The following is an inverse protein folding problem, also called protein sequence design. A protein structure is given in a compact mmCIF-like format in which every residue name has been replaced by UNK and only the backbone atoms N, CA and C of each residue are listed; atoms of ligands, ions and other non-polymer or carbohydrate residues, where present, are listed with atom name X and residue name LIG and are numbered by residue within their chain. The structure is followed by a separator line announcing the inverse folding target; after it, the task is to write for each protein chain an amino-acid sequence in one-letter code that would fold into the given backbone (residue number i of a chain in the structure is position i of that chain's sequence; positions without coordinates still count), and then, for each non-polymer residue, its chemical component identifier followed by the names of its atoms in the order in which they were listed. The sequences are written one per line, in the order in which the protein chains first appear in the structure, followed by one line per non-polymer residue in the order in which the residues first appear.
data_IF_672573011587
#
_entry.id   IF_672573011587
#
_cell.length_a   1.000
_cell.length_b   1.000
_cell.length_c   1.000
_cell.angle_alpha   90.00
_cell.angle_beta   90.00
_cell.angle_gamma   90.00
#
_symmetry.space_group_name_H-M   'P 1'
#
loop_
_entity.id
_entity.type
_entity.pdbx_description
1 polymer ?
#
# COMPACT_ATOMS: atom_id res chain seq x y z
N UNK A 1 0.89 -23.86 37.34
CA UNK A 1 0.46 -22.45 37.28
C UNK A 1 1.41 -21.75 35.60
N UNK A 2 2.26 -22.22 35.17
CA UNK A 2 2.46 -21.99 33.81
C UNK A 2 1.14 -22.37 32.33
N UNK A 3 0.40 -23.51 32.40
CA UNK A 3 -0.34 -23.68 31.72
C UNK A 3 -1.86 -22.42 31.45
N UNK A 4 -2.04 -22.21 32.63
CA UNK A 4 -3.07 -21.27 32.55
C UNK A 4 -2.90 -20.33 32.00
N UNK A 5 -1.72 -19.65 32.40
CA UNK A 5 -1.20 -18.05 32.24
C UNK A 5 -1.48 -18.35 30.52
N UNK A 6 -0.74 -19.38 29.63
CA UNK A 6 -0.80 -19.40 28.02
C UNK A 6 -2.12 -19.64 28.20
N UNK A 7 -2.89 -20.57 28.48
CA UNK A 7 -4.25 -20.59 27.58
C UNK A 7 -5.05 -19.26 27.87
N UNK A 8 -4.80 -18.27 29.01
CA UNK A 8 -5.48 -17.29 29.16
C UNK A 8 -4.98 -15.81 28.07
N UNK A 9 -3.30 -16.37 27.73
CA UNK A 9 -3.25 -15.16 27.22
C UNK A 9 -3.74 -15.77 25.63
N UNK A 10 -3.41 -16.92 25.27
CA UNK A 10 -3.76 -16.97 23.74
C UNK A 10 -5.44 -16.82 23.84
N UNK A 11 -6.24 -17.07 24.51
CA UNK A 11 -7.62 -16.82 25.05
C UNK A 11 -8.08 -14.90 24.51
N UNK A 12 -6.68 -14.50 24.92
CA UNK A 12 -7.05 -12.47 25.29
C UNK A 12 -6.64 -12.08 23.51
N UNK A 13 -5.41 -12.93 23.23
CA UNK A 13 -4.99 -12.98 21.57
C UNK A 13 -6.39 -13.01 20.67
N UNK A 14 -6.85 -14.20 20.95
CA UNK A 14 -8.09 -14.81 20.13
C UNK A 14 -8.93 -13.55 20.54
N UNK A 15 -9.51 -13.10 21.59
CA UNK A 15 -10.72 -12.28 22.19
C UNK A 15 -10.07 -10.62 21.67
N UNK A 16 -8.82 -10.36 21.29
CA UNK A 16 -8.19 -8.96 20.80
C UNK A 16 -8.47 -8.96 19.47
N UNK A 17 -8.06 -10.35 18.70
CA UNK A 17 -8.30 -10.19 17.15
C UNK A 17 -9.53 -10.70 16.96
N UNK A 18 -10.48 -11.18 17.81
CA UNK A 18 -11.97 -11.18 17.34
C UNK A 18 -12.34 -10.10 17.97
N UNK A 19 -11.85 -8.93 18.55
CA UNK A 19 -12.75 -7.29 18.71
C UNK A 19 -12.48 -6.70 17.94
N UNK A 20 -11.46 -7.35 17.61
CA UNK A 20 -10.53 -6.20 16.55
C UNK A 20 -11.16 -6.45 15.05
N UNK A 21 -11.63 -7.71 15.01
CA UNK A 21 -12.18 -8.24 13.39
C UNK A 21 -14.20 -8.01 13.67
N UNK A 22 -14.19 -8.19 15.11
CA UNK A 22 -15.45 -7.39 15.30
C UNK A 22 -16.20 -6.28 14.72
N UNK A 23 -15.31 -4.92 15.40
CA UNK A 23 -14.91 -3.98 15.45
C UNK A 23 -14.62 -3.47 13.74
N UNK A 24 -14.47 -4.50 13.25
CA UNK A 24 -14.09 -4.67 11.49
C UNK A 24 -15.44 -4.58 11.04
N UNK A 25 -16.49 -5.44 11.19
CA UNK A 25 -17.24 -6.01 11.19
C UNK A 25 -18.65 -5.49 10.99
N UNK A 26 -18.53 -4.29 12.29
CA UNK A 26 -19.73 -3.20 12.50
C UNK A 26 -19.32 -1.82 11.46
N UNK A 27 -17.76 -1.61 10.96
CA UNK A 27 -17.45 -0.70 10.24
C UNK A 27 -17.96 -0.98 8.52
N UNK A 28 -18.13 -2.06 8.43
CA UNK A 28 -18.60 -2.66 7.15
C UNK A 28 -19.73 -2.29 6.57
N UNK A 29 -20.55 -1.50 7.03
CA UNK A 29 -21.51 -1.18 6.72
C UNK A 29 -21.61 0.19 5.70
N UNK A 30 -21.24 -0.91 4.11
CA UNK A 30 -21.40 0.19 3.02
C UNK A 30 -22.68 0.84 2.87
N UNK A 31 -22.75 2.09 2.95
CA UNK A 31 -23.49 3.27 2.09
C UNK A 31 -24.17 2.94 1.05
N UNK A 32 -25.38 1.95 1.03
CA UNK A 32 -26.22 1.33 -0.24
C UNK A 32 -25.69 2.68 -1.33
N UNK A 33 -25.23 2.76 -2.13
CA UNK A 33 -24.86 3.35 -3.03
C UNK A 33 -26.53 3.65 -4.09
N UNK A 34 -27.60 4.97 -4.25
CA UNK A 34 -28.54 4.89 -4.29
C UNK A 34 -28.78 4.16 -5.53
N UNK A 35 -30.03 3.80 -5.84
CA UNK A 35 -30.25 2.76 -7.73
C UNK A 35 -29.69 3.73 -8.67
N UNK A 36 -28.90 3.78 -9.69
CA UNK A 36 -28.58 4.95 -10.26
C UNK A 36 -29.79 4.98 -11.35
N UNK A 37 -30.36 5.66 -11.60
CA UNK A 37 -31.58 5.79 -12.42
C UNK A 37 -30.70 5.73 -14.66
N UNK A 38 -31.31 4.63 -15.23
CA UNK A 38 -31.26 4.22 -16.29
C UNK A 38 -31.11 5.16 -16.83
N UNK A 39 -30.20 4.98 -18.09
CA UNK A 39 -30.18 6.26 -19.16
C UNK A 39 -31.86 5.96 -19.95
N UNK A 40 -31.94 6.55 -20.96
CA UNK A 40 -33.14 6.09 -21.82
C UNK A 40 -32.77 5.45 -22.86
N UNK A 41 -33.99 4.88 -23.06
CA UNK A 41 -33.51 3.32 -23.95
C UNK A 41 -32.90 3.68 -25.51
N UNK A 42 -32.27 2.97 -26.21
CA UNK A 42 -31.57 3.37 -27.67
C UNK A 42 -32.36 3.67 -28.37
N UNK A 43 -32.50 4.55 -29.33
CA UNK A 43 -33.25 4.79 -30.22
C UNK A 43 -32.58 4.25 -31.29
N UNK A 44 -31.44 3.65 -31.80
CA UNK A 44 -31.63 2.72 -32.70
C UNK A 44 -31.42 1.47 -32.58
N UNK A 45 -32.17 0.03 -33.54
CA UNK A 45 -32.16 -1.46 -33.50
C UNK A 45 -30.82 -1.69 -32.83
N UNK A 46 -31.08 -2.49 -31.76
CA UNK A 46 -29.49 -3.37 -31.11
C UNK A 46 -29.50 -4.49 -31.70
N UNK A 47 -28.24 -4.25 -31.84
CA UNK A 47 -27.84 -5.99 -32.48
C UNK A 47 -28.16 -7.24 -31.51
N UNK A 48 -28.26 -8.53 -32.34
CA UNK A 48 -28.12 -9.70 -31.09
C UNK A 48 -27.14 -10.22 -30.53
N UNK A 49 -25.78 -9.49 -31.26
CA UNK A 49 -25.07 -9.91 -30.05
C UNK A 49 -24.33 -8.65 -29.02
N UNK A 50 -25.52 -7.60 -28.88
CA UNK A 50 -24.63 -6.39 -28.28
C UNK A 50 -24.34 -6.63 -26.75
N UNK A 51 -22.69 -5.94 -26.90
CA UNK A 51 -22.45 -5.58 -25.57
C UNK A 51 -22.55 -4.38 -24.83
N UNK A 52 -22.99 -4.26 -23.35
CA UNK A 52 -23.54 -2.81 -22.67
C UNK A 52 -21.68 -2.08 -23.22
N UNK A 53 -21.97 -0.98 -23.57
CA UNK A 53 -20.66 -0.28 -22.55
C UNK A 53 -21.18 0.79 -22.71
N UNK A 54 -20.52 1.22 -21.24
CA UNK A 54 -20.70 2.32 -20.66
C UNK A 54 -20.03 3.17 -19.59
N UNK A 55 -20.10 4.46 -19.28
CA UNK A 55 -19.38 5.46 -18.93
C UNK A 55 -19.76 6.50 -17.89
N UNK A 56 -19.17 7.44 -17.05
CA UNK A 56 -19.53 8.75 -16.66
C UNK A 56 -19.00 9.50 -17.06
N UNK A 57 -19.96 10.70 -17.56
CA UNK A 57 -19.47 12.25 -17.42
C UNK A 57 -19.09 12.79 -16.53
N UNK A 58 -18.04 13.35 -15.99
CA UNK A 58 -18.15 13.83 -14.55
C UNK A 58 -16.72 14.94 -15.04
N UNK A 59 -16.79 16.13 -14.67
CA UNK A 59 -16.12 17.11 -15.28
C UNK A 59 -15.36 17.96 -13.86
N UNK A 60 -14.51 17.70 -12.87
CA UNK A 60 -14.14 18.16 -11.66
C UNK A 60 -15.48 17.67 -10.48
N UNK A 61 -16.35 16.96 -11.01
CA UNK A 61 -17.32 17.11 -9.82
C UNK A 61 -18.79 17.22 -10.17
N UNK A 62 -18.56 17.89 -10.95
CA UNK A 62 -20.24 18.09 -11.80
C UNK A 62 -20.33 17.23 -12.81
N UNK A 63 -21.82 16.54 -12.62
CA UNK A 63 -22.27 15.48 -13.60
C UNK A 63 -22.50 16.07 -14.68
N UNK A 64 -22.41 15.38 -16.12
CA UNK A 64 -22.96 15.95 -17.39
C UNK A 64 -23.98 15.13 -17.68
N UNK A 65 -25.28 15.96 -17.96
CA UNK A 65 -26.22 15.30 -18.20
C UNK A 65 -26.89 15.79 -19.61
N UNK A 66 -27.60 14.77 -20.54
CA UNK A 66 -27.97 15.63 -21.78
C UNK A 66 -26.63 15.65 -22.75
N UNK A 67 -25.89 15.13 -22.49
CA UNK A 67 -24.15 15.28 -23.33
C UNK A 67 -24.52 13.66 -24.27
N UNK A 68 -24.36 14.15 -25.62
CA UNK A 68 -24.52 12.54 -26.53
C UNK A 68 -23.22 12.35 -26.31
N UNK A 69 -22.82 11.05 -26.63
CA UNK A 69 -21.55 10.03 -27.28
C UNK A 69 -22.40 8.93 -28.06
N UNK A 70 -21.65 8.74 -28.79
CA UNK A 70 -21.36 8.47 -30.30
C UNK A 70 -20.27 7.46 -30.46
N UNK A 71 -20.66 5.70 -30.83
CA UNK A 71 -19.56 5.12 -31.53
C UNK A 71 -19.38 4.79 -32.79
N UNK A 72 -18.15 5.25 -33.54
CA UNK A 72 -17.80 4.83 -34.72
C UNK A 72 -17.24 3.85 -34.57
N UNK A 73 -17.04 3.28 -36.13
CA UNK A 73 -16.49 1.93 -36.51
C UNK A 73 -15.19 2.26 -36.94
N UNK A 74 -14.29 1.71 -37.53
CA UNK A 74 -13.09 1.85 -38.13
C UNK A 74 -13.42 2.37 -39.60
N UNK A 75 -14.38 2.53 -40.12
CA UNK A 75 -14.33 3.45 -40.86
C UNK A 75 -14.52 4.61 -40.73
N UNK A 76 -14.70 5.01 -39.79
CA UNK A 76 -15.53 6.11 -39.26
C UNK A 76 -17.18 6.73 -39.24
N UNK A 77 -17.89 4.87 -39.13
CA UNK A 77 -19.26 5.47 -39.17
C UNK A 77 -19.85 4.97 -38.21
N UNK A 78 -21.10 5.47 -38.14
CA UNK A 78 -21.63 6.02 -36.60
C UNK A 78 -22.29 4.49 -36.38
N UNK A 79 -22.20 3.94 -35.13
CA UNK A 79 -22.87 2.36 -35.38
C UNK A 79 -23.57 2.32 -33.62
N UNK A 80 -23.67 3.23 -32.81
CA UNK A 80 -24.43 3.63 -31.99
C UNK A 80 -24.15 5.31 -31.38
N UNK A 81 -25.15 5.52 -30.91
CA UNK A 81 -25.16 6.79 -30.19
C UNK A 81 -26.30 6.89 -29.00
N UNK A 82 -26.26 7.83 -27.72
CA UNK A 82 -27.13 7.85 -26.59
C UNK A 82 -26.90 9.16 -25.97
N UNK A 83 -27.71 9.60 -24.75
CA UNK A 83 -27.33 10.62 -24.18
C UNK A 83 -26.40 10.31 -23.06
N UNK A 84 -26.28 11.24 -22.40
CA UNK A 84 -26.24 11.05 -20.53
C UNK A 84 -27.72 11.28 -19.90
N UNK A 85 -27.30 10.15 -18.43
CA UNK A 85 -28.66 10.65 -17.87
C UNK A 85 -28.00 11.89 -17.30
N UNK A 86 -29.27 12.42 -15.95
CA UNK A 86 -29.18 12.98 -14.61
C UNK A 86 -27.61 12.92 -13.74
N UNK A 87 -27.28 11.76 -13.75
CA UNK A 87 -26.33 11.45 -12.84
C UNK A 87 -25.34 11.32 -13.88
N UNK A 88 -25.05 12.05 -14.74
CA UNK A 88 -24.10 11.81 -15.82
C UNK A 88 -23.03 10.22 -16.72
N UNK A 89 -24.25 9.37 -16.26
CA UNK A 89 -23.86 8.00 -16.64
C UNK A 89 -24.59 7.75 -17.67
N UNK A 90 -24.20 7.46 -19.10
CA UNK A 90 -24.29 6.87 -20.53
C UNK A 90 -24.13 5.31 -20.50
N UNK A 91 -24.78 4.52 -21.63
CA UNK A 91 -24.58 3.49 -22.16
C UNK A 91 -24.84 3.57 -23.45
N UNK A 92 -24.34 2.67 -24.01
CA UNK A 92 -24.28 2.12 -25.55
C UNK A 92 -24.54 0.83 -25.56
N UNK A 93 -25.30 0.03 -27.08
CA UNK A 93 -25.10 -1.44 -26.71
C UNK A 93 -24.33 -1.49 -28.90
N UNK A 94 -23.10 -2.34 -28.27
CA UNK A 94 -22.23 -2.38 -29.44
C UNK A 94 -22.25 -3.77 -29.78
N UNK A 95 -21.97 -4.37 -30.91
CA UNK A 95 -21.69 -5.39 -31.06
C UNK A 95 -19.88 -5.56 -30.79
N UNK A 96 -19.68 -6.72 -30.57
CA UNK A 96 -17.75 -7.11 -30.25
C UNK A 96 -17.25 -6.66 -31.18
N UNK A 97 -16.33 -5.87 -30.83
CA UNK A 97 -14.79 -4.81 -32.05
C UNK A 97 -14.53 -3.88 -31.36
N UNK A 98 -13.44 -3.35 -32.48
CA UNK A 98 -12.88 -1.93 -31.76
C UNK A 98 -13.85 -0.81 -32.21
N UNK A 99 -14.18 0.25 -31.73
CA UNK A 99 -14.45 1.26 -32.02
C UNK A 99 -13.96 2.31 -31.58
N UNK A 100 -14.18 3.60 -31.84
CA UNK A 100 -13.57 5.20 -31.31
C UNK A 100 -15.03 5.77 -30.86
N UNK A 101 -15.05 6.17 -29.40
CA UNK A 101 -15.98 6.99 -28.96
C UNK A 101 -16.03 8.07 -28.67
N UNK A 102 -16.73 8.98 -28.99
CA UNK A 102 -16.37 10.61 -28.90
C UNK A 102 -17.94 11.22 -28.47
N UNK A 103 -17.50 12.38 -27.96
CA UNK A 103 -18.32 12.87 -27.72
C UNK A 103 -18.73 14.24 -28.50
N UNK A 104 -19.94 14.54 -28.69
CA UNK A 104 -20.44 15.29 -30.03
C UNK A 104 -20.32 16.54 -29.13
N UNK A 105 -19.51 17.38 -29.47
CA UNK A 105 -19.28 19.08 -28.92
C UNK A 105 -20.06 20.19 -28.17
N UNK A 106 -21.32 19.69 -29.37
CA UNK A 106 -22.35 20.80 -29.45
C UNK A 106 -23.11 20.79 -28.47
N UNK A 107 -23.18 19.46 -27.87
CA UNK A 107 -23.95 19.09 -26.95
C UNK A 107 -23.61 19.20 -25.27
N UNK A 108 -21.82 19.77 -25.32
CA UNK A 108 -21.69 19.99 -24.05
C UNK A 108 -22.29 21.36 -23.60
N UNK A 109 -21.92 21.54 -22.18
CA UNK A 109 -22.41 22.77 -21.72
C UNK A 109 -21.28 23.92 -21.63
N UNK A 110 -21.57 25.43 -22.34
CA UNK A 110 -20.94 26.33 -22.30
C UNK A 110 -19.87 26.48 -21.00
N UNK A 111 -18.37 26.11 -21.88
CA UNK A 111 -17.26 26.23 -21.14
C UNK A 111 -16.99 24.64 -20.54
N UNK A 112 -17.48 23.99 -21.34
CA UNK A 112 -16.66 22.19 -21.36
C UNK A 112 -16.18 21.84 -22.42
N UNK A 113 -14.93 21.71 -22.67
CA UNK A 113 -13.92 20.85 -23.67
C UNK A 113 -13.76 19.50 -23.15
N UNK A 114 -14.03 18.43 -24.41
CA UNK A 114 -13.90 17.36 -24.14
C UNK A 114 -12.59 17.06 -24.86
N UNK A 115 -11.08 16.28 -24.06
CA UNK A 115 -9.77 16.20 -24.76
C UNK A 115 -9.53 15.40 -26.41
N UNK A 116 -10.25 14.36 -25.79
CA UNK A 116 -10.22 13.37 -27.25
C UNK A 116 -11.21 12.35 -27.24
N UNK A 117 -11.09 11.95 -28.55
CA UNK A 117 -12.11 10.74 -28.21
C UNK A 117 -11.46 9.24 -27.96
N UNK A 118 -11.68 8.01 -27.46
CA UNK A 118 -11.54 6.93 -27.34
C UNK A 118 -11.87 6.05 -27.92
N UNK A 119 -10.47 5.47 -28.36
CA UNK A 119 -10.55 4.21 -28.76
C UNK A 119 -10.63 2.84 -27.85
N UNK A 120 -12.10 1.85 -28.27
CA UNK A 120 -12.09 0.76 -27.01
C UNK A 120 -12.17 -0.42 -28.07
N UNK A 121 -11.95 -1.91 -27.83
CA UNK A 121 -11.94 -2.79 -27.76
C UNK A 121 -13.28 -3.41 -26.85
N UNK A 122 -13.90 -4.04 -27.20
CA UNK A 122 -15.29 -4.24 -27.04
C UNK A 122 -15.54 -5.78 -27.15
N UNK A 123 -15.76 -6.38 -25.62
CA UNK A 123 -15.39 -7.43 -25.43
C UNK A 123 -16.44 -8.25 -24.66
N UNK A 124 -17.39 -9.32 -25.25
CA UNK A 124 -18.26 -10.40 -24.77
C UNK A 124 -17.57 -10.79 -23.51
N UNK A 125 -18.79 -10.99 -22.41
CA UNK A 125 -18.97 -11.33 -20.98
C UNK A 125 -18.00 -10.29 -19.92
N UNK A 126 -17.42 -9.04 -20.62
CA UNK A 126 -16.72 -8.21 -19.75
C UNK A 126 -17.32 -6.89 -19.61
N UNK A 127 -16.96 -5.96 -18.13
CA UNK A 127 -17.30 -4.72 -18.17
C UNK A 127 -16.56 -4.24 -19.43
N UNK A 128 -17.34 -3.33 -20.13
CA UNK A 128 -17.11 -2.60 -20.91
C UNK A 128 -17.29 -1.11 -20.65
N UNK A 129 -16.01 -0.28 -20.03
CA UNK A 129 -15.95 0.80 -19.86
C UNK A 129 -15.43 2.06 -20.31
N UNK A 130 -15.75 3.06 -20.55
CA UNK A 130 -15.30 4.29 -21.58
C UNK A 130 -15.48 5.36 -20.65
N UNK A 131 -14.45 6.48 -20.43
CA UNK A 131 -13.73 7.62 -19.97
C UNK A 131 -13.04 8.95 -20.38
N UNK A 132 -14.14 9.69 -20.31
CA UNK A 132 -13.75 10.88 -21.46
C UNK A 132 -13.14 11.43 -20.36
N UNK A 133 -12.23 12.60 -20.58
CA UNK A 133 -11.69 13.47 -19.84
C UNK A 133 -11.92 14.69 -20.49
N UNK A 134 -12.08 15.66 -20.00
CA UNK A 134 -13.04 16.95 -19.90
C UNK A 134 -12.03 18.13 -19.86
N UNK A 135 -12.12 19.84 -20.52
CA UNK A 135 -10.97 20.64 -19.61
C UNK A 135 -10.24 20.55 -20.95
N UNK A 136 -9.44 21.63 -21.60
CA UNK A 136 -8.72 21.84 -22.07
C UNK A 136 -7.46 21.06 -22.53
N UNK A 137 -7.14 20.56 -24.10
CA UNK A 137 -6.39 19.53 -24.12
C UNK A 137 -4.98 19.85 -23.58
N UNK A 138 -4.24 19.38 -22.57
CA UNK A 138 -3.22 19.20 -21.84
C UNK A 138 -2.72 18.37 -22.98
N UNK A 139 -2.04 19.14 -24.11
CA UNK A 139 -0.86 18.26 -24.86
C UNK A 139 -0.19 17.65 -24.15
N UNK A 140 0.15 16.03 -24.09
CA UNK A 140 0.41 15.90 -23.18
C UNK A 140 2.11 16.19 -22.89
N UNK A 141 2.20 17.17 -21.95
CA UNK A 141 3.70 17.64 -22.30
C UNK A 141 4.82 16.95 -22.28
N UNK A 142 5.62 17.21 -23.29
CA UNK A 142 6.67 16.87 -23.42
C UNK A 142 7.69 16.64 -22.29
N UNK A 143 7.03 16.08 -20.89
CA UNK A 143 7.69 16.26 -19.93
C UNK A 143 9.20 15.99 -20.28
N UNK A 144 10.67 16.91 -20.79
CA UNK A 144 12.10 16.61 -20.92
C UNK A 144 12.07 15.58 -19.80
N UNK A 145 12.97 14.35 -20.36
CA UNK A 145 13.89 13.26 -20.09
C UNK A 145 13.81 13.88 -18.40
N UNK A 146 14.89 15.29 -18.59
CA UNK A 146 15.43 15.62 -17.38
C UNK A 146 13.92 15.91 -16.30
N UNK A 147 12.99 16.27 -16.44
CA UNK A 147 12.37 16.70 -15.41
C UNK A 147 11.39 15.22 -14.85
N UNK A 148 11.58 13.87 -16.19
CA UNK A 148 10.68 12.54 -15.83
C UNK A 148 11.63 12.07 -14.94
N UNK A 149 13.35 12.03 -14.63
CA UNK A 149 14.19 11.90 -14.15
C UNK A 149 13.93 12.36 -12.50
N UNK A 150 13.35 13.32 -12.39
CA UNK A 150 13.67 14.62 -11.39
C UNK A 150 12.37 14.09 -10.60
N UNK A 151 11.48 13.81 -11.50
CA UNK A 151 9.70 13.38 -10.99
C UNK A 151 9.75 12.34 -9.60
N UNK A 152 10.24 11.50 -11.03
CA UNK A 152 10.50 9.64 -10.52
C UNK A 152 11.80 9.53 -9.85
N UNK A 153 12.95 10.15 -9.38
CA UNK A 153 13.68 10.38 -8.48
C UNK A 153 13.19 10.45 -6.86
N UNK A 154 12.27 11.90 -7.00
CA UNK A 154 11.35 11.88 -5.81
C UNK A 154 10.71 11.19 -5.91
N UNK A 155 9.77 10.45 -6.27
CA UNK A 155 8.43 9.32 -5.80
C UNK A 155 10.01 8.05 -5.30
N UNK A 156 10.59 8.05 -5.71
CA UNK A 156 11.56 6.63 -5.62
C UNK A 156 11.97 6.80 -4.42
N UNK A 157 12.42 8.10 -4.19
CA UNK A 157 12.78 8.77 -2.42
C UNK A 157 11.54 8.70 -1.03
N UNK A 158 10.52 9.11 -1.93
CA UNK A 158 9.26 9.27 -1.09
C UNK A 158 8.63 7.53 -0.51
N UNK A 159 9.11 6.75 -1.73
CA UNK A 159 8.74 5.37 -1.66
C UNK A 159 9.38 4.44 -0.91
N UNK A 160 10.81 5.08 -1.15
CA UNK A 160 12.16 4.11 -0.25
C UNK A 160 11.99 4.43 1.16
N UNK A 161 11.45 6.06 1.84
CA UNK A 161 11.55 6.19 2.97
C UNK A 161 10.27 5.34 3.69
N UNK A 162 9.28 5.06 2.92
CA UNK A 162 7.60 4.64 3.58
C UNK A 162 8.54 3.09 3.80
N UNK A 163 8.97 2.16 2.27
CA UNK A 163 9.47 1.26 2.66
C UNK A 163 10.60 0.55 3.99
N UNK A 164 11.21 2.28 3.93
CA UNK A 164 12.34 1.92 5.38
C UNK A 164 11.77 1.93 6.50
N UNK A 165 10.65 2.62 6.98
CA UNK A 165 9.79 2.88 8.41
C UNK A 165 8.95 1.49 8.43
N UNK A 166 8.58 0.81 7.52
CA UNK A 166 7.82 -0.51 7.22
C UNK A 166 8.38 -1.94 7.95
N UNK A 167 9.90 -1.43 6.93
CA UNK A 167 10.94 -2.56 6.89
C UNK A 167 12.32 -2.44 8.35
N UNK A 168 12.59 -1.35 8.50
CA UNK A 168 13.40 -1.21 9.91
C UNK A 168 12.81 -1.87 11.49
N UNK A 169 11.39 -2.17 11.79
CA UNK A 169 10.91 -3.09 12.25
C UNK A 169 11.10 -4.36 12.09
N UNK A 170 11.00 -4.68 11.31
CA UNK A 170 11.63 -6.48 10.71
C UNK A 170 13.17 -6.56 10.77
N UNK A 171 13.77 -5.33 10.52
CA UNK A 171 15.40 -5.55 10.74
C UNK A 171 15.55 -5.68 11.82
N UNK A 172 14.97 -5.01 13.12
CA UNK A 172 15.79 -4.96 14.18
C UNK A 172 14.95 -6.57 15.09
N UNK A 173 13.32 -7.14 14.62
CA UNK A 173 13.47 -8.30 15.26
C UNK A 173 13.96 -9.34 14.40
N UNK A 174 14.38 -9.25 12.94
CA UNK A 174 15.69 -9.87 12.80
C UNK A 174 16.95 -10.01 13.52
N UNK A 175 17.49 -8.91 13.78
CA UNK A 175 18.89 -8.77 14.69
C UNK A 175 18.91 -9.19 15.62
N UNK A 176 17.71 -8.99 16.71
CA UNK A 176 17.50 -9.31 17.93
C UNK A 176 17.25 -10.92 17.91
N UNK A 177 16.60 -12.04 17.22
CA UNK A 177 15.99 -12.85 17.94
C UNK A 177 16.56 -14.03 16.28
N UNK A 178 17.00 -13.62 14.96
CA UNK A 178 17.31 -14.41 14.07
C UNK A 178 15.59 -14.57 13.26
N UNK A 179 14.71 -14.07 13.68
CA UNK A 179 13.37 -14.70 12.98
C UNK A 179 13.46 -13.67 11.83
N UNK A 180 13.05 -14.40 10.54
CA UNK A 180 12.95 -13.74 9.43
C UNK A 180 11.03 -13.97 9.67
N UNK A 181 10.94 -12.57 9.72
CA UNK A 181 9.33 -13.20 10.21
C UNK A 181 8.52 -12.45 8.90
N UNK A 182 7.87 -13.79 8.07
CA UNK A 182 6.92 -12.96 6.98
C UNK A 182 5.66 -12.50 7.65
N UNK A 183 4.98 -12.83 8.79
CA UNK A 183 3.73 -12.10 8.99
C UNK A 183 3.81 -10.42 9.39
N UNK A 184 5.29 -10.05 9.51
CA UNK A 184 5.25 -8.69 9.24
C UNK A 184 4.91 -7.82 8.21
N UNK A 185 4.77 -8.41 7.23
CA UNK A 185 3.72 -7.29 5.48
C UNK A 185 2.24 -7.38 6.64
N UNK A 186 1.33 -8.28 7.05
CA UNK A 186 0.37 -7.93 7.60
C UNK A 186 -0.16 -7.71 8.92
N UNK A 187 1.08 -7.27 9.31
CA UNK A 187 0.89 -6.41 10.53
C UNK A 187 1.15 -4.77 10.01
N UNK A 188 1.72 -4.28 8.78
CA UNK A 188 1.66 -3.35 7.77
C UNK A 188 -0.07 -3.03 7.60
N UNK A 189 -0.26 -4.15 6.86
CA UNK A 189 -1.96 -4.00 6.55
C UNK A 189 -2.75 -3.80 7.77
N UNK A 190 -2.64 -4.40 8.69
CA UNK A 190 -3.57 -4.24 9.85
C UNK A 190 -3.70 -2.79 10.52
N UNK A 191 -2.32 -2.49 10.51
CA UNK A 191 -1.94 -0.46 11.01
C UNK A 191 -2.61 0.25 9.86
N UNK A 192 -2.83 0.11 8.58
CA UNK A 192 -3.71 1.04 7.80
C UNK A 192 -5.06 0.66 8.03
N UNK A 193 -5.04 -0.79 8.00
CA UNK A 193 -6.94 -1.60 8.24
C UNK A 193 -7.48 -0.33 9.88
N UNK A 194 -6.33 -0.45 10.51
CA UNK A 194 -6.73 0.05 12.28
C UNK A 194 -6.81 1.75 11.95
N UNK A 195 -5.77 2.19 11.05
CA UNK A 195 -5.98 3.71 10.71
C UNK A 195 -7.45 4.03 9.71
N UNK A 196 -7.89 3.23 8.99
CA UNK A 196 -9.23 3.56 8.38
C UNK A 196 -10.62 3.37 9.21
N UNK A 197 -10.25 2.20 9.91
CA UNK A 197 -11.52 2.36 10.80
C UNK A 197 -11.52 2.77 11.53
N UNK A 198 -10.43 3.36 12.60
CA UNK A 198 -10.53 4.95 13.51
C UNK A 198 -10.76 6.17 12.68
N UNK A 199 -10.72 6.40 11.54
CA UNK A 199 -10.86 7.60 10.49
C UNK A 199 -12.44 7.46 10.08
N UNK A 200 -13.07 6.21 9.27
CA UNK A 200 -14.46 6.29 8.77
C UNK A 200 -15.17 6.11 9.74
N UNK A 201 -15.31 4.78 10.53
CA UNK A 201 -15.94 4.73 11.23
C UNK A 201 -16.36 5.25 12.46
N UNK A 202 -14.85 5.67 13.39
CA UNK A 202 -15.34 6.72 14.51
C UNK A 202 -15.47 7.60 14.42
N UNK A 203 -15.27 8.49 12.49
CA UNK A 203 -15.21 10.07 12.30
C UNK A 203 -14.14 10.59 13.07
N UNK A 204 -12.64 9.91 13.02
CA UNK A 204 -11.36 10.17 13.96
C UNK A 204 -10.50 10.85 12.53
N UNK A 205 -10.02 12.44 12.73
CA UNK A 205 -9.24 12.86 11.73
C UNK A 205 -8.18 11.93 11.56
N UNK A 206 -7.69 11.71 10.33
CA UNK A 206 -6.68 10.47 9.95
C UNK A 206 -5.77 10.55 10.94
N UNK A 207 -4.48 12.02 11.09
CA UNK A 207 -3.57 12.25 11.63
C UNK A 207 -3.43 11.93 13.02
N UNK A 208 -4.76 11.98 14.47
CA UNK A 208 -4.81 11.16 15.21
C UNK A 208 -5.45 9.81 14.93
N UNK A 209 -6.16 9.52 14.13
CA UNK A 209 -6.08 7.97 13.62
C UNK A 209 -5.14 7.31 13.54
N UNK A 210 -3.89 8.02 13.09
CA UNK A 210 -3.04 6.95 12.34
C UNK A 210 -2.00 6.94 14.07
N UNK A 211 -1.54 8.38 14.95
CA UNK A 211 -1.29 7.86 16.13
C UNK A 211 -2.19 6.95 16.85
N UNK A 212 -3.62 6.63 17.02
CA UNK A 212 -4.21 5.63 17.54
C UNK A 212 -3.76 4.22 17.05
N UNK A 213 -3.89 4.01 15.31
CA UNK A 213 -3.29 3.05 14.84
C UNK A 213 -1.66 2.66 15.16
N UNK A 214 -0.72 3.73 15.48
CA UNK A 214 0.28 3.22 15.74
C UNK A 214 0.16 2.39 17.27
N UNK A 215 -0.35 2.89 18.28
CA UNK A 215 -0.73 2.12 19.25
C UNK A 215 -1.59 0.80 19.04
N UNK A 216 -2.18 0.55 18.02
CA UNK A 216 -2.73 -0.95 18.00
C UNK A 216 -1.57 -1.53 17.42
N UNK A 217 -0.71 -1.07 16.81
CA UNK A 217 0.38 -1.59 15.66
C UNK A 217 1.49 -2.12 17.11
N UNK A 218 1.80 -1.21 18.17
CA UNK A 218 2.23 -1.56 19.23
C UNK A 218 1.62 -2.81 20.11
N UNK A 219 0.31 -2.48 19.90
CA UNK A 219 -0.50 -3.94 20.68
C UNK A 219 -0.44 -5.14 20.03
N UNK A 220 -0.33 -4.87 18.50
CA UNK A 220 -0.57 -6.21 17.88
C UNK A 220 1.18 -6.76 17.84
N UNK A 221 2.42 -6.03 17.65
CA UNK A 221 3.81 -6.34 18.00
C UNK A 221 3.75 -7.31 19.46
N UNK A 222 3.38 -6.40 20.67
CA UNK A 222 3.56 -7.05 21.99
C UNK A 222 2.95 -8.46 21.68
N UNK A 223 1.46 -8.78 21.66
CA UNK A 223 1.05 -9.81 21.91
C UNK A 223 0.79 -10.73 20.67
N UNK A 224 1.74 -10.54 19.20
CA UNK A 224 2.38 -11.61 19.09
C UNK A 224 3.63 -12.24 19.34
N UNK A 225 4.32 -11.23 19.62
CA UNK A 225 5.77 -12.20 21.11
C UNK A 225 5.18 -12.40 21.51
N UNK A 226 4.17 -12.03 22.26
CA UNK A 226 3.71 -12.78 23.76
C UNK A 226 3.55 -14.03 23.70
N UNK A 227 2.42 -14.22 22.74
CA UNK A 227 1.39 -15.49 22.56
C UNK A 227 2.37 -16.46 21.43
N UNK A 228 2.97 -16.17 20.45
CA UNK A 228 3.06 -17.15 19.13
C UNK A 228 5.36 -17.23 19.66
N UNK A 229 5.56 -16.06 19.51
CA UNK A 229 7.14 -16.21 19.12
C UNK A 229 7.71 -16.32 20.63
N UNK A 230 7.33 -15.95 21.82
CA UNK A 230 8.19 -16.44 22.96
C UNK A 230 8.01 -17.34 23.40
N UNK A 231 7.25 -17.75 23.26
CA UNK A 231 6.40 -19.59 24.14
C UNK A 231 7.53 -20.40 22.80
N UNK A 232 7.43 -20.42 21.55
CA UNK A 232 8.24 -20.98 20.41
C UNK A 232 9.65 -20.85 21.10
N UNK A 233 10.34 -19.82 21.50
CA UNK A 233 11.58 -19.48 21.92
C UNK A 233 12.07 -20.29 23.27
N UNK A 234 10.84 -20.35 24.29
CA UNK A 234 11.15 -21.04 25.10
C UNK A 234 11.08 -22.59 25.18
N UNK A 235 10.58 -23.08 23.99
CA UNK A 235 10.31 -24.32 23.84
C UNK A 235 12.16 -24.64 23.15
N UNK A 236 12.50 -23.88 22.90
CA UNK A 236 13.51 -23.92 21.94
C UNK A 236 13.64 -24.14 20.69
N UNK A 237 12.20 -24.00 19.94
CA UNK A 237 11.92 -24.11 18.83
C UNK A 237 12.84 -23.55 17.77
N UNK A 238 13.59 -24.53 17.12
CA UNK A 238 14.27 -24.01 15.62
C UNK A 238 13.56 -22.78 14.98
N UNK A 239 15.16 -21.67 14.28
CA UNK A 239 14.39 -20.82 13.26
C UNK A 239 13.52 -21.07 11.87
N UNK A 240 14.24 -22.71 11.56
CA UNK A 240 13.54 -23.04 10.30
C UNK A 240 11.71 -22.89 10.66
N UNK A 241 11.88 -23.39 11.82
CA UNK A 241 10.15 -24.14 12.31
C UNK A 241 9.50 -22.70 13.25
N UNK A 242 10.06 -21.88 12.91
CA UNK A 242 9.61 -20.32 13.48
C UNK A 242 9.27 -20.12 12.17
N UNK A 243 9.85 -19.40 10.98
CA UNK A 243 9.88 -19.30 9.72
C UNK A 243 8.84 -19.96 9.41
N UNK A 244 8.89 -20.92 9.32
CA UNK A 244 7.27 -21.75 8.37
C UNK A 244 5.91 -21.18 9.45
N UNK A 245 5.72 -21.40 11.13
CA UNK A 245 5.02 -20.53 11.43
C UNK A 245 4.23 -19.01 11.25
N UNK A 246 5.99 -18.38 11.18
CA UNK A 246 5.58 -17.06 10.32
C UNK A 246 4.61 -16.92 9.13
N UNK A 247 5.00 -17.90 7.87
CA UNK A 247 4.00 -18.16 7.28
C UNK A 247 2.91 -18.42 6.79
N UNK A 248 2.54 -19.36 8.09
CA UNK A 248 1.62 -19.92 8.20
C UNK A 248 0.27 -18.55 9.00
N UNK A 249 1.06 -18.13 10.10
CA UNK A 249 0.88 -16.43 10.41
C UNK A 249 0.24 -15.90 9.67
N UNK A 250 1.24 -15.31 8.71
CA UNK A 250 1.13 -14.18 7.57
C UNK A 250 -0.38 -14.53 7.05
N UNK A 251 -0.79 -15.87 6.11
CA UNK A 251 -1.74 -16.47 5.71
C UNK A 251 -3.18 -16.76 6.19
N UNK A 252 -2.68 -16.58 7.56
CA UNK A 252 -3.65 -16.74 8.39
C UNK A 252 -4.44 -15.06 8.52
N UNK A 253 -3.68 -13.92 9.19
CA UNK A 253 -3.71 -13.16 9.67
C UNK A 253 -4.25 -12.39 7.75
N UNK A 254 -3.95 -12.49 6.77
CA UNK A 254 -4.45 -12.10 5.37
C UNK A 254 -5.82 -11.71 5.12
N UNK A 255 -5.76 -13.38 5.09
CA UNK A 255 -7.60 -14.27 4.81
C UNK A 255 -8.38 -13.26 5.80
N UNK A 256 -8.33 -13.18 7.24
CA UNK A 256 -8.71 -12.55 8.08
C UNK A 256 -9.13 -11.03 8.01
N UNK A 257 -8.35 -10.53 7.41
CA UNK A 257 -8.27 -8.99 6.88
C UNK A 257 -9.43 -9.35 5.84
N UNK A 258 -9.11 -10.22 5.21
CA UNK A 258 -10.33 -10.24 4.03
C UNK A 258 -11.66 -10.36 4.35
N UNK A 259 -11.76 -11.22 5.33
CA UNK A 259 -12.91 -11.33 5.86
C UNK A 259 -13.66 -10.53 6.44
N UNK A 260 -12.75 -9.89 6.74
CA UNK A 260 -13.46 -8.61 8.10
C UNK A 260 -13.65 -7.33 7.58
N UNK A 261 -12.29 -6.84 6.69
CA UNK A 261 -12.51 -5.65 5.86
C UNK A 261 -13.17 -5.09 4.77
N UNK A 262 -12.70 -5.01 3.57
CA UNK A 262 -13.56 -5.58 2.40
C UNK A 262 -12.35 -6.07 1.21
N UNK A 263 -13.05 -6.88 0.56
CA UNK A 263 -12.25 -7.28 -0.77
C UNK A 263 -11.95 -6.01 -1.86
N UNK A 264 -12.21 -4.80 -1.46
CA UNK A 264 -11.88 -3.58 -2.57
C UNK A 264 -11.47 -2.86 -1.88
N UNK A 265 -10.40 -1.69 -2.72
CA UNK A 265 -9.97 -0.52 -1.78
C UNK A 265 -10.59 0.49 -1.47
N UNK A 266 -10.68 0.57 0.20
CA UNK A 266 -11.79 1.64 0.63
C UNK A 266 -10.39 3.31 0.89
N UNK A 267 -11.34 4.00 0.51
CA UNK A 267 -10.63 5.18 0.72
C UNK A 267 -10.89 5.76 2.09
N UNK A 268 -9.56 6.75 2.80
CA UNK A 268 -9.62 7.64 3.77
C UNK A 268 -10.78 8.53 3.75
N UNK A 269 -11.45 8.87 4.87
CA UNK A 269 -12.09 9.98 4.70
C UNK A 269 -11.14 11.55 4.69
N UNK A 270 -10.51 11.73 4.77
CA UNK A 270 -9.23 12.77 5.12
C UNK A 270 -8.68 12.38 3.46
N UNK A 271 -7.84 13.62 3.32
CA UNK A 271 -6.95 13.86 2.41
C UNK A 271 -7.29 12.87 1.15
N UNK A 272 -8.57 12.78 0.90
CA UNK A 272 -8.81 12.63 -0.64
C UNK A 272 -8.77 13.62 -1.74
N UNK A 273 -8.57 13.31 -3.17
CA UNK A 273 -8.87 14.04 -4.54
C UNK A 273 -7.52 15.41 -4.18
N UNK A 274 -6.28 14.81 -3.64
CA UNK A 274 -5.44 16.08 -3.49
C UNK A 274 -4.89 16.57 -4.94
N UNK A 275 -4.48 17.30 -4.91
CA UNK A 275 -4.24 18.18 -6.51
C UNK A 275 -2.63 18.20 -6.72
N UNK A 276 -2.34 17.93 -7.11
CA UNK A 276 -0.60 17.64 -7.16
C UNK A 276 0.08 19.38 -7.78
N UNK A 277 0.93 19.59 -6.69
CA UNK A 277 1.45 21.09 -6.90
C UNK A 277 3.00 21.09 -7.80
N UNK A 278 2.90 21.50 -8.48
CA UNK A 278 3.90 21.72 -9.45
C UNK A 278 4.90 22.75 -8.79
N UNK A 279 6.50 22.74 -8.69
CA UNK A 279 6.89 23.21 -8.23
C UNK A 279 8.31 23.18 -9.16
N UNK A 280 8.30 23.51 -10.22
CA UNK A 280 9.03 23.31 -11.23
C UNK A 280 9.29 22.00 -11.60
N UNK A 281 10.61 21.44 -11.48
CA UNK A 281 10.85 19.99 -11.94
C UNK A 281 9.92 18.83 -10.96
N UNK A 282 9.42 19.50 -9.86
CA UNK A 282 8.99 18.96 -8.84
C UNK A 282 7.33 18.75 -8.72
N UNK A 283 6.91 17.92 -8.76
CA UNK A 283 6.05 17.87 -8.91
C UNK A 283 4.61 16.79 -7.80
N UNK A 284 4.09 17.21 -6.32
CA UNK A 284 3.96 16.83 -5.08
C UNK A 284 2.56 16.87 -4.67
N UNK A 285 1.96 15.93 -4.16
CA UNK A 285 0.55 16.54 -3.89
C UNK A 285 0.90 16.87 -2.15
N UNK A 286 0.09 17.66 -1.02
CA UNK A 286 0.66 18.06 -0.19
C UNK A 286 0.88 16.68 0.62
N UNK A 287 -0.19 16.00 0.44
CA UNK A 287 0.35 14.96 1.78
C UNK A 287 1.50 13.77 1.21
N UNK A 288 1.94 13.57 0.06
CA UNK A 288 2.90 13.16 -0.36
C UNK A 288 4.47 13.84 0.24
N UNK A 289 4.16 15.47 0.38
CA UNK A 289 5.31 15.99 1.21
C UNK A 289 5.23 15.30 2.40
N UNK A 290 4.24 15.65 3.23
CA UNK A 290 4.00 15.65 4.46
C UNK A 290 4.74 14.09 4.91
N UNK A 291 4.14 12.92 4.07
CA UNK A 291 4.70 11.81 4.40
C UNK A 291 6.30 11.54 4.38
N UNK A 292 6.74 12.22 3.61
CA UNK A 292 8.36 12.32 3.54
C UNK A 292 8.94 12.60 4.42
N UNK A 293 7.79 13.67 4.72
CA UNK A 293 8.63 14.63 6.09
C UNK A 293 8.62 13.92 7.48
N UNK A 294 7.28 13.42 7.74
CA UNK A 294 7.08 12.29 8.88
C UNK A 294 7.84 10.97 8.63
N UNK A 295 8.32 10.59 7.29
CA UNK A 295 9.24 9.52 7.71
C UNK A 295 10.65 9.59 7.52
N UNK A 296 11.05 10.86 6.75
CA UNK A 296 12.37 11.46 7.53
C UNK A 296 12.70 11.23 9.10
N UNK A 297 11.69 12.38 9.83
CA UNK A 297 11.56 12.46 11.21
C UNK A 297 11.66 11.27 12.14
N UNK A 298 10.84 10.48 11.87
CA UNK A 298 10.43 8.96 12.57
C UNK A 298 11.64 8.11 12.22
N UNK A 299 12.47 8.00 10.92
CA UNK A 299 13.77 7.10 10.49
C UNK A 299 15.35 8.01 11.44
N UNK A 300 15.06 9.17 11.37
CA UNK A 300 16.17 9.70 12.24
C UNK A 300 15.54 9.63 14.08
N UNK A 301 14.56 9.89 14.15
CA UNK A 301 14.83 9.13 15.71
C UNK A 301 14.52 7.98 15.76
N UNK A 302 14.60 7.11 15.13
CA UNK A 302 15.01 5.65 15.75
C UNK A 302 16.10 5.62 15.34
N UNK A 303 16.92 6.16 14.47
CA UNK A 303 18.52 6.39 14.27
C UNK A 303 19.04 6.32 15.88
N UNK A 304 18.39 7.89 16.06
CA UNK A 304 18.90 8.60 17.56
C UNK A 304 18.18 7.48 18.97
N UNK A 305 17.23 7.03 18.52
CA UNK A 305 16.66 6.24 19.73
C UNK A 305 18.10 4.81 20.11
N UNK A 306 18.43 4.30 18.65
CA UNK A 306 19.54 3.26 18.52
C UNK A 306 21.24 3.52 19.20
N UNK A 307 21.25 4.72 18.49
CA UNK A 307 22.85 5.15 18.63
C UNK A 307 22.94 5.84 20.50
N UNK A 308 21.50 6.80 20.71
CA UNK A 308 21.81 7.51 21.80
C UNK A 308 21.11 7.15 23.46
N UNK A 309 20.33 6.21 23.33
CA UNK A 309 19.66 5.61 23.99
C UNK A 309 20.15 4.24 24.82
N UNK A 310 19.78 3.78 26.37
CA UNK A 310 20.52 2.24 26.87
C UNK A 310 19.65 1.33 26.63
N UNK A 311 18.35 1.47 26.09
CA UNK A 311 17.85 0.34 25.20
C UNK A 311 18.02 0.38 23.90
N UNK A 312 18.62 0.97 23.34
CA UNK A 312 19.64 0.84 21.63
C UNK A 312 20.75 0.37 21.95
N UNK A 313 21.89 0.29 23.06
CA UNK A 313 22.41 -0.32 23.32
C UNK A 313 22.38 -1.76 23.77
N UNK A 314 21.75 -1.81 24.54
CA UNK A 314 21.24 -3.12 25.14
C UNK A 314 20.78 -4.21 23.85
N UNK A 315 19.79 -3.34 22.55
CA UNK A 315 19.65 -4.10 21.68
C UNK A 315 20.79 -4.37 20.83
N UNK A 316 22.03 -3.67 20.69
CA UNK A 316 22.97 -4.27 19.97
C UNK A 316 24.21 -5.30 20.48
N UNK A 317 24.05 -4.90 21.78
CA UNK A 317 24.46 -6.17 22.33
C UNK A 317 23.61 -7.46 22.63
N UNK A 318 22.28 -7.52 22.50
CA UNK A 318 21.41 -9.13 22.28
C UNK A 318 21.55 -9.40 20.66
N UNK A 319 21.83 -8.57 19.46
CA UNK A 319 21.93 -8.96 18.34
C UNK A 319 23.35 -9.53 18.35
N UNK A 320 24.42 -8.83 18.75
CA UNK A 320 26.00 -9.33 18.57
C UNK A 320 25.76 -10.66 19.52
N UNK A 321 25.58 -10.55 20.62
CA UNK A 321 25.77 -11.82 21.16
C UNK A 321 24.59 -12.38 22.39
N UNK A 322 23.55 -13.12 22.17
CA UNK A 322 22.82 -12.70 23.19
C UNK A 322 22.52 -13.84 24.66
N UNK A 323 23.90 -14.37 24.61
CA UNK A 323 24.26 -15.04 25.98
C UNK A 323 25.13 -14.32 26.48
N UNK A 324 25.96 -13.56 26.03
CA UNK A 324 26.97 -12.67 26.72
C UNK A 324 25.98 -11.23 27.20
N UNK A 325 25.67 -11.08 26.53
CA UNK A 325 24.10 -9.86 26.73
C UNK A 325 23.48 -10.49 28.09
N UNK A 326 22.70 -11.39 28.38
CA UNK A 326 22.40 -11.94 29.67
C UNK A 326 23.34 -12.27 30.88
N UNK A 327 24.47 -12.75 30.38
CA UNK A 327 25.72 -12.70 31.40
C UNK A 327 26.26 -11.51 32.17
N UNK A 328 26.03 -10.38 31.28
CA UNK A 328 26.53 -8.84 31.52
C UNK A 328 25.17 -8.30 32.45
N UNK A 329 23.78 -9.05 32.55
CA UNK A 329 22.67 -8.54 33.11
C UNK A 329 21.72 -7.77 32.62
N UNK A 330 21.87 -7.80 31.33
CA UNK A 330 20.82 -7.32 30.36
C UNK A 330 19.53 -8.28 30.12
N UNK A 331 18.77 -7.78 30.21
CA UNK A 331 17.38 -8.33 30.32
C UNK A 331 16.89 -8.76 28.67
N UNK A 332 17.40 -9.50 28.32
CA UNK A 332 17.18 -10.07 26.62
C UNK A 332 15.65 -9.65 26.64
N UNK A 333 14.91 -10.47 27.23
CA UNK A 333 13.38 -10.51 26.60
C UNK A 333 12.74 -9.45 27.03
N UNK A 334 13.30 -8.42 27.99
CA UNK A 334 12.54 -7.10 27.80
C UNK A 334 13.08 -6.09 26.79
N UNK A 335 14.48 -6.08 26.10
CA UNK A 335 14.63 -5.85 25.02
C UNK A 335 13.91 -6.06 23.27
N UNK A 336 13.95 -7.90 23.80
CA UNK A 336 13.10 -8.45 22.69
C UNK A 336 11.23 -7.93 22.19
N UNK A 337 10.92 -7.95 23.93
CA UNK A 337 9.31 -7.21 24.02
C UNK A 337 9.40 -5.50 23.15
N UNK A 338 10.67 -5.27 23.63
CA UNK A 338 10.52 -3.68 23.30
C UNK A 338 10.73 -3.54 21.76
N UNK A 339 11.51 -3.99 21.14
CA UNK A 339 11.58 -4.46 19.45
C UNK A 339 10.61 -4.95 19.18
N UNK A 340 9.66 -5.82 19.21
CA UNK A 340 8.61 -6.17 18.94
C UNK A 340 8.08 -5.35 18.95
N UNK A 341 7.30 -4.07 20.03
CA UNK A 341 6.21 -3.18 20.45
C UNK A 341 6.58 -2.06 19.17
N UNK A 342 7.84 -1.71 19.03
CA UNK A 342 8.30 -0.93 18.21
C UNK A 342 7.79 -1.23 16.44
N UNK A 343 8.24 -2.52 16.43
CA UNK A 343 8.25 -3.03 15.05
C UNK A 343 6.94 -3.00 14.21
N UNK A 344 5.83 -3.31 15.74
CA UNK A 344 4.83 -3.50 15.05
C UNK A 344 4.14 -1.81 15.48
N UNK A 345 4.57 -0.58 15.94
CA UNK A 345 4.31 0.79 15.62
C UNK A 345 4.46 1.06 14.53
N UNK A 346 5.98 0.95 14.12
CA UNK A 346 6.57 1.02 12.96
C UNK A 346 5.73 0.60 11.65
N UNK A 347 5.52 -0.59 12.01
CA UNK A 347 4.98 -1.52 10.87
C UNK A 347 3.68 -0.56 10.33
N UNK A 348 2.89 -0.54 11.81
CA UNK A 348 1.35 0.14 11.07
C UNK A 348 1.13 1.47 10.93
N UNK A 349 2.86 2.24 10.91
CA UNK A 349 2.65 3.57 10.52
C UNK A 349 3.07 3.64 9.25
N UNK A 350 3.85 2.91 8.55
CA UNK A 350 4.39 2.27 7.49
C UNK A 350 3.25 2.08 6.30
N UNK A 351 2.65 1.18 6.83
CA UNK A 351 1.06 0.83 6.41
C UNK A 351 0.45 2.37 5.73
N UNK A 352 0.06 2.75 6.83
CA UNK A 352 -0.73 4.23 6.57
C UNK A 352 -0.20 5.00 6.02
N UNK A 353 1.22 5.23 5.90
CA UNK A 353 1.82 6.09 5.03
C UNK A 353 2.18 5.36 3.55
N UNK A 354 1.71 4.55 3.32
CA UNK A 354 2.14 3.60 1.98
C UNK A 354 0.44 4.14 1.28
N UNK A 355 -0.53 3.60 2.57
CA UNK A 355 -2.16 4.29 2.26
C UNK A 355 -2.37 5.48 1.37
N UNK A 356 -1.79 5.96 2.24
CA UNK A 356 -1.62 7.95 1.81
C UNK A 356 -1.34 7.82 0.30
N UNK A 357 0.02 7.13 0.04
CA UNK A 357 1.04 7.75 -0.89
C UNK A 357 1.00 7.09 -1.94
N UNK A 358 1.31 5.76 -1.98
CA UNK A 358 0.88 5.12 -3.40
C UNK A 358 0.03 4.66 -3.48
N UNK A 359 -1.17 4.35 -2.98
CA UNK A 359 -2.77 3.88 -3.00
C UNK A 359 -3.78 5.06 -3.47
N UNK A 360 -3.08 6.33 -3.31
CA UNK A 360 -4.01 7.71 -3.68
C UNK A 360 -5.01 7.57 -2.38
N UNK A 361 -4.51 7.08 -1.21
CA UNK A 361 -5.44 7.31 0.43
C UNK A 361 -6.21 6.53 0.22
N UNK A 362 -5.95 4.96 -0.10
CA UNK A 362 -6.44 4.21 0.22
C UNK A 362 -6.07 3.23 0.62
N UNK A 363 -6.89 1.83 1.62
CA UNK A 363 -6.28 0.57 2.02
C UNK A 363 -7.08 0.00 1.23
N UNK A 364 -5.78 -1.47 1.24
CA UNK A 364 -6.31 -3.07 0.64
C UNK A 364 -6.07 -3.66 1.65
N UNK A 365 -6.93 -5.14 1.14
CA UNK A 365 -5.93 -6.44 2.20
C UNK A 365 -4.75 -6.89 2.38
N UNK A 366 -4.43 -6.95 0.82
CA UNK A 366 -3.26 -7.15 0.62
C UNK A 366 -2.45 -6.73 0.59
N UNK A 367 -2.31 -5.31 0.70
CA UNK A 367 -1.13 -4.29 0.24
C UNK A 367 0.38 -4.50 1.26
N UNK A 368 0.44 -5.07 2.49
CA UNK A 368 1.43 -5.48 2.95
C UNK A 368 2.01 -6.67 2.49
N UNK A 369 1.38 -7.54 1.84
CA UNK A 369 2.03 -8.87 1.06
C UNK A 369 2.51 -8.33 -0.01
N UNK A 370 2.16 -7.31 -0.78
CA UNK A 370 3.03 -6.72 -1.99
C UNK A 370 4.14 -5.99 -1.51
N UNK A 371 4.05 -5.42 -0.21
CA UNK A 371 5.26 -4.38 0.42
C UNK A 371 6.33 -5.53 0.75
N UNK A 372 6.28 -6.99 1.46
CA UNK A 372 6.84 -7.71 2.28
C UNK A 372 8.19 -8.05 1.41
N UNK A 373 8.09 -8.24 -0.03
CA UNK A 373 9.45 -8.32 -0.97
C UNK A 373 10.10 -7.36 -0.71
N UNK A 374 9.42 -6.64 -1.12
CA UNK A 374 10.20 -4.86 -1.18
C UNK A 374 11.03 -4.66 0.20
N UNK A 375 9.75 -4.87 1.38
CA UNK A 375 11.06 -4.49 2.66
C UNK A 375 12.49 -5.29 2.71
N UNK A 376 11.86 -6.98 2.32
CA UNK A 376 12.81 -8.15 2.84
C UNK A 376 14.04 -7.96 1.90
N UNK A 377 13.91 -7.34 0.61
CA UNK A 377 14.58 -6.62 -0.58
C UNK A 377 15.52 -5.71 0.15
N UNK A 378 14.65 -4.68 0.58
CA UNK A 378 15.83 -3.44 0.95
C UNK A 378 16.54 -3.83 2.44
N UNK A 379 16.21 -4.91 3.15
CA UNK A 379 16.67 -5.26 4.80
C UNK A 379 17.90 -6.11 4.07
N UNK A 380 17.42 -6.62 2.86
CA UNK A 380 18.39 -7.76 2.85
C UNK A 380 20.13 -6.87 2.06
N UNK A 381 19.19 -6.59 1.23
CA UNK A 381 20.69 -5.45 0.72
C UNK A 381 20.97 -4.78 1.31
N UNK A 382 20.17 -3.83 2.61
CA UNK A 382 21.13 -3.33 3.37
C UNK A 382 21.84 -3.75 4.48
N UNK A 383 21.98 -4.96 4.27
CA UNK A 383 22.25 -5.86 5.84
C UNK A 383 21.67 -6.23 6.91
N UNK A 384 21.01 -7.77 6.58
CA UNK A 384 19.61 -8.22 7.91
C UNK A 384 20.35 -7.72 9.17
N UNK A 385 19.58 -7.22 9.92
CA UNK A 385 19.76 -7.13 11.55
C UNK A 385 20.71 -5.39 11.88
N UNK A 386 20.44 -5.20 10.55
CA UNK A 386 21.16 -3.91 11.21
C UNK A 386 20.02 -2.98 10.72
N UNK A 387 19.99 -1.80 11.25
CA UNK A 387 19.11 -0.63 11.32
C UNK A 387 19.24 0.37 9.86
N UNK A 388 20.53 0.76 10.41
CA UNK A 388 20.96 1.58 9.25
C UNK A 388 21.19 1.20 7.89
N UNK A 389 21.71 -0.41 7.73
CA UNK A 389 21.37 -1.31 6.65
C UNK A 389 20.23 -1.29 5.67
N UNK A 390 19.05 -1.35 7.00
CA UNK A 390 17.83 -1.07 6.16
C UNK A 390 17.15 -0.39 5.90
N UNK A 391 17.50 0.96 6.65
CA UNK A 391 17.48 2.38 5.89
C UNK A 391 17.78 2.34 4.51
N UNK A 392 19.32 2.42 4.32
CA UNK A 392 20.03 2.71 3.16
C UNK A 392 19.25 1.85 2.00
N UNK A 393 19.21 0.65 2.47
CA UNK A 393 18.81 -0.28 1.64
C UNK A 393 17.45 -0.21 0.89
N UNK A 394 16.51 -0.02 1.89
CA UNK A 394 15.07 0.49 1.77
C UNK A 394 15.00 1.55 0.48
N UNK A 395 15.80 2.63 0.81
CA UNK A 395 15.84 4.14 -0.01
C UNK A 395 16.49 3.38 -1.43
N UNK A 396 17.49 2.70 -1.47
CA UNK A 396 18.05 2.24 -2.47
C UNK A 396 16.52 1.27 -3.51
N UNK A 397 16.23 0.23 -2.92
CA UNK A 397 15.08 -0.37 -3.46
C UNK A 397 13.93 0.59 -3.85
N UNK A 398 13.33 1.75 -3.26
CA UNK A 398 12.62 2.85 -3.73
C UNK A 398 12.62 3.20 -4.62
N UNK A 399 14.12 3.63 -4.97
CA UNK A 399 14.34 4.29 -5.91
C UNK A 399 14.72 3.55 -7.08
N UNK A 400 15.27 2.39 -7.22
CA UNK A 400 15.15 1.50 -8.08
C UNK A 400 14.06 1.15 -8.93
N UNK A 401 12.97 0.39 -7.82
CA UNK A 401 11.49 0.19 -8.28
C UNK A 401 10.87 1.22 -9.17
N UNK A 402 10.96 2.69 -8.76
CA UNK A 402 10.40 4.00 -9.57
C UNK A 402 11.59 4.40 -10.64
N UNK A 403 12.67 4.31 -10.28
CA UNK A 403 13.55 4.74 -11.31
C UNK A 403 13.64 3.73 -12.99
N UNK A 404 13.13 2.61 -12.44
CA UNK A 404 12.33 1.87 -13.55
C UNK A 404 11.54 1.54 -14.19
N UNK A 405 10.68 2.73 -13.78
CA UNK A 405 9.70 3.04 -14.80
C UNK A 405 9.52 3.90 -15.78
N UNK A 406 10.99 4.56 -16.21
CA UNK A 406 11.59 5.45 -16.77
C UNK A 406 11.65 4.45 -18.52
N UNK A 407 11.69 3.19 -18.48
CA UNK A 407 12.37 1.96 -19.05
C UNK A 407 11.17 0.99 -19.18
N UNK A 408 10.70 0.33 -18.10
CA UNK A 408 10.08 -0.63 -18.29
C UNK A 408 8.29 -0.06 -17.48
N UNK A 409 6.94 -0.48 -17.98
CA UNK A 409 5.95 -0.44 -17.57
C UNK A 409 5.85 -0.18 -16.47
N UNK A 410 5.24 0.84 -15.78
CA UNK A 410 4.93 1.20 -14.61
C UNK A 410 4.18 0.08 -13.79
N UNK A 411 2.96 -0.49 -15.06
CA UNK A 411 2.36 -1.90 -14.19
C UNK A 411 3.44 -3.05 -13.86
N UNK A 412 4.52 -3.34 -14.45
CA UNK A 412 5.89 -4.19 -13.88
C UNK A 412 6.89 -3.71 -13.15
N UNK A 413 6.37 -2.42 -12.19
CA UNK A 413 7.89 -1.55 -11.70
C UNK A 413 8.21 -2.35 -10.79
N UNK A 414 7.08 -3.10 -10.14
CA UNK A 414 8.13 -4.92 -9.08
C UNK A 414 8.25 -5.47 -9.14
N UNK A 415 8.42 -6.03 -10.51
CA UNK A 415 9.15 -7.23 -11.52
C UNK A 415 10.65 -6.36 -11.60
N UNK A 416 10.75 -5.28 -12.02
CA UNK A 416 11.40 -4.74 -12.54
C UNK A 416 12.82 -4.78 -11.19
N UNK A 417 12.37 -3.92 -10.30
CA UNK A 417 13.06 -3.30 -9.21
C UNK A 417 13.38 -4.97 -8.60
N UNK A 418 12.73 -5.68 -8.49
CA UNK A 418 13.29 -7.11 -7.82
C UNK A 418 14.17 -8.28 -8.71
N UNK A 419 14.26 -7.89 -9.91
CA UNK A 419 14.97 -8.17 -10.96
C UNK A 419 16.68 -7.62 -10.54
N UNK A 420 16.12 -6.20 -10.35
CA UNK A 420 17.21 -5.91 -10.25
C UNK A 420 18.38 -5.48 -9.08
N UNK A 421 17.48 -5.88 -8.06
CA UNK A 421 18.03 -6.65 -6.24
C UNK A 421 18.62 -7.98 -6.65
N UNK A 422 17.95 -8.35 -7.70
CA UNK A 422 18.34 -10.37 -7.59
C UNK A 422 19.74 -9.96 -7.66
N UNK A 423 20.03 -9.24 -9.42
CA UNK A 423 21.22 -8.78 -9.42
C UNK A 423 22.71 -8.41 -8.66
N UNK A 424 21.83 -7.24 -7.84
CA UNK A 424 22.60 -6.25 -6.60
C UNK A 424 22.82 -7.77 -5.62
N UNK A 425 22.18 -8.93 -5.02
CA UNK A 425 22.29 -9.66 -4.59
C UNK A 425 23.39 -10.80 -4.52
N UNK A 426 22.99 -11.27 -5.62
CA UNK A 426 23.70 -12.02 -6.90
C UNK A 426 25.86 -11.53 -6.36
N UNK A 427 25.49 -10.48 -6.75
CA UNK A 427 26.79 -9.76 -6.77
C UNK A 427 27.38 -9.21 -5.54
N UNK A 428 26.38 -9.10 -4.69
CA UNK A 428 27.29 -8.60 -3.02
C UNK A 428 26.04 -9.10 -2.22
N UNK A 429 26.05 -10.36 -1.65
CA UNK A 429 25.07 -11.24 -0.91
C UNK A 429 25.18 -11.12 0.59
N UNK A 430 26.29 -10.18 1.01
CA UNK A 430 26.60 -9.59 2.24
C UNK A 430 25.71 -8.13 2.92
N UNK A 431 24.84 -7.74 1.13
CA UNK A 431 24.61 -6.10 1.49
C UNK A 431 25.79 -5.46 1.55
N UNK A 432 25.11 -3.76 1.20
CA UNK A 432 25.95 -2.87 1.54
C UNK A 432 26.96 -2.63 2.57
N UNK A 433 26.21 -2.72 3.76
CA UNK A 433 26.29 -2.25 5.27
C UNK A 433 26.76 -3.39 6.05
N UNK A 434 26.75 -4.80 5.47
CA UNK A 434 26.82 -6.50 5.91
C UNK A 434 28.47 -6.06 6.49
N UNK A 435 28.25 -6.48 7.84
CA UNK A 435 29.81 -7.33 8.64
C UNK A 435 30.11 -8.35 8.01
N UNK A 436 31.43 -8.22 7.57
CA UNK A 436 32.09 -9.40 7.43
C UNK A 436 32.34 -10.32 8.20
N UNK A 437 31.55 -11.36 8.53
CA UNK A 437 31.58 -12.64 9.47
C UNK A 437 32.98 -13.07 9.32
N UNK A 438 33.98 -13.08 10.03
CA UNK A 438 35.52 -13.61 10.34
C UNK A 438 34.90 -15.32 10.99
N UNK A 439 34.95 -16.12 9.63
CA UNK A 439 35.03 -17.36 10.49
C UNK A 439 35.92 -17.80 10.63
N UNK A 440 35.97 -18.13 12.03
CA UNK A 440 37.26 -17.99 13.09
C UNK A 440 36.73 -18.62 13.73
#
# INVERSE_FOLDING_TARGET
MKRQTLATLSRLLAFALLTFFALLSLAGTASAQEPTTSPAPPTAPVPDNAVPVSGNLNNGGTRLAGVTVRALDSSGTEVATGESASNGRWELAVAPGTYTFEIVADTLPDGVSVQAAVEREVVAGRANTVIFSFGEVRTASNVSFGEKLIRTTVDGLRFGLVIAIAGVGLSLIYGTTGLTNFAHGEMVTLGAVAAWVINTSFGVPLIPATILAILVGIGIGLLTNGIVWKPLRKRKTGLIAQLVVSIGLAISLRYLILIFFSDRAEPFDDYQGQVEKNWGPIALTDANAIVMIVSLVVLVGVALLLQKTRIGKAMRAVSDNRDLAASSGINVERVIMFVWGLGGGLAALGGVLFGISELGGRVQWEMGFKLLLLMFAGITLGGLGTAYGALLGCVIVGLLVQLSTLIINPDLKYIGGLLVLIVILVVRPQGILGSRQRIG
#
